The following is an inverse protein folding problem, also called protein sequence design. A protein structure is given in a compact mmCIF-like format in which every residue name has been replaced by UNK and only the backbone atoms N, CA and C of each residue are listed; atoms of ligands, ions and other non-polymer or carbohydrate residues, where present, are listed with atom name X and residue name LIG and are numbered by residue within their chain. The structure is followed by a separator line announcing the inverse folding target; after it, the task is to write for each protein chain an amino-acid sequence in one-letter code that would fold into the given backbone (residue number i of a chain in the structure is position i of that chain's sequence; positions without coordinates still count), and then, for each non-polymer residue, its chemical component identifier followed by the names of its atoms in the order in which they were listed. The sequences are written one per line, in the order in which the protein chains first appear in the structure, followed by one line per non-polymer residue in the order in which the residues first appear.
data_IF_559391287136
#
_entry.id   IF_559391287136
#
_cell.length_a   1.000
_cell.length_b   1.000
_cell.length_c   1.000
_cell.angle_alpha   90.00
_cell.angle_beta   90.00
_cell.angle_gamma   90.00
#
_symmetry.space_group_name_H-M   'P 1'
#
loop_
_entity.id
_entity.type
_entity.pdbx_description
1 polymer ?
#
# COMPACT_ATOMS: atom_id res chain seq x y z
N UNK A 1 20.85 -11.60 -14.81
CA UNK A 1 21.96 -10.49 -15.10
C UNK A 1 20.84 -8.81 -14.17
N UNK A 2 20.17 -8.45 -14.48
CA UNK A 2 19.19 -7.17 -13.98
C UNK A 2 18.37 -7.46 -12.60
N UNK A 3 18.21 -8.97 -12.64
CA UNK A 3 17.99 -9.05 -10.90
C UNK A 3 18.70 -9.07 -10.35
N UNK A 4 19.92 -9.94 -10.34
CA UNK A 4 21.44 -9.70 -9.53
C UNK A 4 21.88 -8.44 -9.06
N UNK A 5 22.21 -7.51 -9.93
CA UNK A 5 22.00 -6.25 -9.78
C UNK A 5 20.98 -5.64 -9.07
N UNK A 6 19.81 -5.60 -9.05
CA UNK A 6 19.27 -5.19 -8.07
C UNK A 6 19.39 -5.24 -6.25
N UNK A 7 19.66 -6.67 -6.89
CA UNK A 7 19.51 -7.01 -5.24
C UNK A 7 21.17 -6.72 -4.58
N UNK A 8 22.23 -7.05 -5.54
CA UNK A 8 23.17 -6.23 -4.76
C UNK A 8 23.01 -4.94 -4.35
N UNK A 9 22.14 -3.50 -5.23
CA UNK A 9 21.89 -2.48 -4.77
C UNK A 9 21.15 -2.85 -3.02
N UNK A 10 20.40 -3.62 -3.00
CA UNK A 10 19.51 -4.17 -1.93
C UNK A 10 20.62 -4.53 -0.85
N UNK A 11 21.22 -5.38 -1.15
CA UNK A 11 22.55 -5.76 -0.36
C UNK A 11 23.33 -4.53 0.21
N UNK A 12 23.47 -3.37 -0.58
CA UNK A 12 24.76 -2.71 -0.32
C UNK A 12 23.45 -1.80 0.15
N UNK A 13 22.80 -1.59 -0.04
CA UNK A 13 22.20 -0.42 1.00
C UNK A 13 21.94 -0.95 2.60
N UNK A 14 21.73 -2.30 2.70
CA UNK A 14 21.61 -2.88 3.83
C UNK A 14 22.59 -2.65 4.37
N UNK A 15 23.53 -2.92 3.80
CA UNK A 15 25.34 -2.94 4.25
C UNK A 15 25.66 -1.23 4.90
N UNK A 16 25.65 -0.26 4.09
CA UNK A 16 25.91 1.28 4.20
C UNK A 16 24.99 1.97 5.22
N UNK A 17 24.05 1.70 5.05
CA UNK A 17 22.78 2.17 6.30
C UNK A 17 22.93 1.45 7.46
N UNK A 18 23.77 2.05 8.39
CA UNK A 18 23.55 1.81 10.11
C UNK A 18 22.68 1.05 10.61
N UNK A 19 22.15 1.88 10.21
CA UNK A 19 20.01 1.86 10.80
C UNK A 19 19.88 0.10 10.27
N UNK A 20 20.04 -0.43 9.14
CA UNK A 20 20.00 -1.61 9.15
C UNK A 20 21.34 -2.68 9.36
N UNK A 21 22.30 -2.26 8.98
CA UNK A 21 23.67 -3.06 9.05
C UNK A 21 23.89 -3.25 10.53
N UNK A 22 23.11 -2.89 11.55
CA UNK A 22 23.42 -2.97 13.34
C UNK A 22 22.57 -3.60 13.60
N UNK A 23 21.13 -3.99 12.37
CA UNK A 23 20.13 -5.28 12.99
C UNK A 23 20.55 -6.50 12.09
N UNK A 24 19.78 -7.25 12.49
CA UNK A 24 19.59 -8.73 11.80
C UNK A 24 18.70 -8.82 10.69
N UNK A 25 19.52 -8.31 9.73
CA UNK A 25 18.50 -8.00 8.02
C UNK A 25 18.66 -9.12 7.45
N UNK A 26 17.83 -9.79 6.76
CA UNK A 26 18.06 -10.27 5.44
C UNK A 26 17.09 -10.22 3.88
N UNK A 27 17.69 -10.76 3.17
CA UNK A 27 16.79 -10.77 1.92
C UNK A 27 16.21 -12.31 1.52
N UNK A 28 14.69 -12.29 1.43
CA UNK A 28 14.15 -13.49 0.79
C UNK A 28 13.51 -13.60 -0.27
N UNK A 29 14.43 -14.44 -1.03
CA UNK A 29 13.76 -14.52 -2.51
C UNK A 29 12.84 -15.82 -3.01
N UNK A 30 11.93 -15.48 -3.79
CA UNK A 30 11.16 -16.44 -3.98
C UNK A 30 10.56 -16.27 -5.53
N UNK A 31 9.74 -17.28 -6.16
CA UNK A 31 9.21 -17.40 -7.41
C UNK A 31 7.82 -17.31 -7.67
N UNK A 32 7.29 -16.92 -8.37
CA UNK A 32 5.65 -17.24 -8.69
C UNK A 32 5.22 -18.56 -9.15
N UNK A 33 6.01 -19.06 -9.80
CA UNK A 33 6.38 -20.37 -10.66
C UNK A 33 6.39 -21.60 -9.65
N UNK A 34 6.81 -21.16 -8.49
CA UNK A 34 6.90 -22.12 -7.61
C UNK A 34 5.63 -22.83 -7.00
N UNK A 35 4.77 -21.61 -6.38
CA UNK A 35 3.43 -21.38 -5.60
C UNK A 35 2.32 -21.96 -7.40
N UNK A 36 2.66 -21.56 -8.34
CA UNK A 36 1.89 -22.02 -8.98
C UNK A 36 1.68 -23.37 -9.65
N UNK A 37 3.09 -24.04 -9.79
CA UNK A 37 3.48 -25.71 -9.70
C UNK A 37 3.09 -26.36 -8.72
N UNK A 38 3.06 -25.44 -7.37
CA UNK A 38 2.70 -26.28 -6.44
C UNK A 38 1.00 -26.94 -6.22
N UNK A 39 0.67 -25.24 -6.32
CA UNK A 39 -0.96 -25.35 -6.30
C UNK A 39 -1.66 -26.23 -7.67
N UNK A 40 -1.29 -26.20 -8.37
CA UNK A 40 -1.46 -27.06 -9.33
C UNK A 40 -1.42 -28.71 -9.16
N UNK A 41 -0.68 -28.95 -9.01
CA UNK A 41 0.27 -30.51 -8.13
C UNK A 41 -1.26 -30.93 -7.55
N UNK A 42 -1.37 -29.93 -6.66
CA UNK A 42 -2.41 -29.98 -5.57
C UNK A 42 -3.97 -30.00 -6.02
N UNK A 43 -3.97 -30.00 -7.15
CA UNK A 43 -5.81 -29.84 -7.99
C UNK A 43 -5.99 -28.29 -8.29
N UNK A 44 -5.60 -26.87 -7.93
CA UNK A 44 -6.04 -26.08 -8.39
C UNK A 44 -5.48 -25.60 -9.28
N UNK A 45 -5.90 -25.72 -10.72
CA UNK A 45 -5.34 -26.01 -11.68
C UNK A 45 -6.44 -24.85 -12.38
N UNK A 46 -7.11 -23.86 -12.52
CA UNK A 46 -7.53 -22.90 -12.90
C UNK A 46 -7.21 -21.62 -12.22
N UNK A 47 -6.89 -20.18 -12.83
CA UNK A 47 -6.61 -18.84 -12.83
C UNK A 47 -7.10 -18.40 -11.05
N UNK A 48 -8.60 -18.94 -11.17
CA UNK A 48 -9.19 -18.09 -9.93
C UNK A 48 -8.78 -18.57 -8.46
N UNK A 49 -8.53 -19.99 -8.29
CA UNK A 49 -8.25 -20.83 -7.25
C UNK A 49 -6.44 -20.49 -7.22
N UNK A 50 -5.43 -20.06 -8.30
CA UNK A 50 -4.00 -20.42 -8.26
C UNK A 50 -4.31 -18.33 -7.84
N UNK A 51 -5.04 -17.27 -8.50
CA UNK A 51 -5.19 -16.47 -7.94
C UNK A 51 -5.56 -16.16 -6.35
N UNK A 52 -6.35 -16.97 -5.69
CA UNK A 52 -7.03 -17.36 -3.98
C UNK A 52 -5.62 -17.25 -3.54
N UNK A 53 -5.07 -18.62 -3.72
CA UNK A 53 -3.73 -18.86 -3.49
C UNK A 53 -2.60 -17.88 -3.19
N UNK A 54 -2.31 -17.32 -4.32
CA UNK A 54 -1.57 -16.09 -4.41
C UNK A 54 -1.66 -14.75 -3.88
N UNK A 55 -2.72 -14.56 -3.68
CA UNK A 55 -3.00 -13.46 -2.48
C UNK A 55 -3.61 -13.95 -1.30
N UNK A 56 -3.31 -15.22 -0.56
CA UNK A 56 -3.12 -15.64 0.56
C UNK A 56 -1.83 -15.52 1.33
N UNK A 57 -1.04 -16.30 -0.25
CA UNK A 57 0.62 -15.93 0.16
C UNK A 57 1.43 -15.03 0.30
N UNK A 58 0.41 -13.31 -0.68
CA UNK A 58 0.59 -12.17 -0.13
C UNK A 58 0.20 -11.43 0.83
N UNK A 59 -0.59 -11.53 1.63
CA UNK A 59 -1.13 -11.22 3.20
C UNK A 59 0.29 -11.67 4.08
N UNK A 60 0.21 -13.05 3.76
CA UNK A 60 1.24 -14.04 4.47
C UNK A 60 2.89 -13.38 4.46
N UNK A 61 3.41 -12.90 3.09
CA UNK A 61 4.45 -12.29 3.25
C UNK A 61 4.65 -10.99 3.51
N UNK A 62 3.45 -10.50 3.66
CA UNK A 62 3.44 -8.88 4.10
C UNK A 62 2.53 -8.61 5.13
N UNK A 63 2.65 -9.82 6.38
CA UNK A 63 2.46 -9.83 7.31
C UNK A 63 3.39 -8.91 8.16
N UNK A 64 3.32 -8.49 9.10
CA UNK A 64 4.57 -7.55 10.06
C UNK A 64 4.33 -8.17 11.46
N UNK A 65 3.33 -9.45 11.53
CA UNK A 65 3.64 -10.44 12.56
C UNK A 65 4.18 -11.61 12.24
N UNK A 66 5.33 -12.59 12.94
CA UNK A 66 5.31 -13.78 12.14
C UNK A 66 4.37 -14.94 12.35
N UNK A 67 4.02 -15.69 11.42
CA UNK A 67 2.67 -16.70 11.56
C UNK A 67 3.60 -17.72 12.20
N UNK A 68 2.82 -18.05 12.38
CA UNK A 68 2.97 -19.49 12.79
C UNK A 68 2.60 -20.78 11.81
N UNK A 69 3.16 -21.82 11.74
CA UNK A 69 2.45 -22.38 10.33
C UNK A 69 1.11 -23.22 10.81
N UNK A 70 0.47 -23.54 11.62
CA UNK A 70 -0.80 -23.71 11.77
C UNK A 70 -1.69 -22.54 11.67
N UNK A 71 -1.08 -21.24 11.86
CA UNK A 71 -1.98 -20.15 11.26
C UNK A 71 -1.67 -19.61 9.58
N UNK A 72 -0.66 -20.20 9.41
CA UNK A 72 -0.50 -19.88 7.75
C UNK A 72 -1.55 -20.97 7.33
N UNK A 73 -1.86 -22.23 7.76
CA UNK A 73 -2.09 -23.50 7.27
C UNK A 73 -3.69 -22.62 7.07
N UNK A 74 -4.14 -22.24 8.61
CA UNK A 74 -5.47 -21.86 8.32
C UNK A 74 -5.99 -20.67 7.49
N UNK A 75 -4.97 -19.81 7.31
CA UNK A 75 -5.54 -18.65 6.05
C UNK A 75 -5.20 -19.16 5.10
N UNK A 76 -4.69 -20.36 4.47
CA UNK A 76 -4.80 -20.87 2.85
C UNK A 76 -5.80 -21.73 3.51
N UNK A 77 -6.64 -22.41 4.26
CA UNK A 77 -7.82 -23.07 4.41
C UNK A 77 -9.00 -21.98 3.74
N UNK A 78 -9.17 -21.16 4.60
CA UNK A 78 -9.60 -20.11 4.87
C UNK A 78 -10.01 -19.40 3.22
N UNK A 79 -9.01 -18.87 3.13
CA UNK A 79 -9.14 -18.04 1.94
C UNK A 79 -9.03 -18.57 0.38
N UNK A 80 -8.37 -19.96 0.31
CA UNK A 80 -8.36 -20.56 -1.04
C UNK A 80 -9.35 -22.04 -1.24
N UNK A 81 -10.35 -22.46 0.00
CA UNK A 81 -11.50 -23.85 0.27
C UNK A 81 -10.13 -25.00 0.27
N UNK A 82 -9.01 -25.11 0.67
CA UNK A 82 -8.27 -26.20 0.62
C UNK A 82 -8.77 -26.89 1.84
N UNK A 83 -8.21 -28.27 1.74
CA UNK A 83 -8.38 -29.15 2.79
C UNK A 83 -6.97 -28.46 3.69
N UNK A 84 -7.19 -29.25 4.72
CA UNK A 84 -5.88 -28.98 6.08
C UNK A 84 -4.52 -29.96 4.98
N UNK A 85 -4.91 -31.02 4.75
CA UNK A 85 -3.94 -31.61 3.93
C UNK A 85 -3.14 -30.94 2.84
N UNK A 86 -4.09 -30.44 1.94
CA UNK A 86 -3.38 -29.54 0.29
C UNK A 86 -2.64 -28.42 0.99
N UNK A 87 -3.48 -27.85 2.53
CA UNK A 87 -2.70 -26.90 2.97
C UNK A 87 -1.57 -27.01 3.33
N UNK A 88 -1.43 -27.67 4.04
CA UNK A 88 0.06 -28.27 4.95
C UNK A 88 1.01 -29.06 3.87
N UNK A 89 0.38 -29.84 2.90
CA UNK A 89 1.27 -30.41 1.47
C UNK A 89 1.56 -29.14 0.70
N UNK A 90 0.77 -27.78 0.08
CA UNK A 90 1.54 -26.80 -0.16
C UNK A 90 2.77 -26.58 0.37
N UNK A 91 2.34 -25.91 1.94
CA UNK A 91 3.29 -25.24 2.65
C UNK A 91 4.99 -26.24 2.82
N UNK A 92 4.81 -27.75 2.77
CA UNK A 92 5.64 -28.59 3.29
C UNK A 92 7.14 -28.53 1.58
N UNK A 93 6.17 -28.32 0.46
CA UNK A 93 6.88 -28.19 -1.08
C UNK A 93 7.46 -26.88 -1.01
N UNK A 94 6.83 -25.98 0.00
CA UNK A 94 7.35 -24.50 -0.56
C UNK A 94 8.24 -23.67 0.55
N UNK A 95 8.09 -24.00 1.69
CA UNK A 95 8.90 -23.76 3.08
C UNK A 95 9.43 -24.78 3.50
N UNK A 96 10.33 -24.81 4.66
CA UNK A 96 11.23 -25.35 5.30
C UNK A 96 12.61 -25.05 5.99
N UNK A 97 12.89 -25.76 7.04
CA UNK A 97 13.44 -25.52 8.44
C UNK A 97 14.76 -24.30 7.61
N UNK A 98 15.35 -25.08 6.74
CA UNK A 98 16.96 -24.79 6.08
C UNK A 98 15.85 -23.81 4.68
N UNK A 99 16.42 -22.25 4.63
CA UNK A 99 16.11 -21.28 3.40
C UNK A 99 17.26 -21.55 2.36
N UNK A 100 18.43 -22.57 2.38
CA UNK A 100 19.45 -22.51 1.14
C UNK A 100 18.25 -23.28 -0.29
N UNK A 101 19.28 -22.55 -1.26
CA UNK A 101 18.81 -23.22 -2.83
C UNK A 101 18.50 -24.45 -2.61
N UNK A 102 18.86 -25.37 -2.46
CA UNK A 102 19.70 -26.57 -2.80
C UNK A 102 18.62 -27.21 -1.74
N UNK A 103 17.97 -26.47 -0.32
CA UNK A 103 17.15 -27.52 0.46
C UNK A 103 15.84 -27.22 -0.83
N UNK A 104 15.47 -25.64 -1.36
CA UNK A 104 14.21 -25.62 -1.56
C UNK A 104 14.50 -26.91 -3.03
N UNK A 105 15.30 -26.84 -3.96
CA UNK A 105 15.37 -27.59 -4.83
C UNK A 105 15.16 -29.16 -4.54
N UNK A 106 15.39 -29.73 -3.23
CA UNK A 106 15.51 -30.89 -2.71
C UNK A 106 13.66 -30.98 -2.80
N UNK A 107 12.96 -30.25 -1.78
CA UNK A 107 11.64 -30.26 -1.41
C UNK A 107 10.65 -30.02 -2.91
N UNK A 108 11.17 -29.49 -3.88
CA UNK A 108 10.38 -29.32 -5.19
C UNK A 108 10.44 -30.13 -6.41
N UNK A 109 11.29 -31.38 -5.83
CA UNK A 109 11.68 -32.42 -6.47
C UNK A 109 10.44 -33.40 -6.65
N UNK A 110 9.40 -33.43 -6.13
CA UNK A 110 7.84 -33.88 -6.02
C UNK A 110 7.38 -33.18 -7.16
N UNK A 111 7.73 -32.56 -7.58
CA UNK A 111 7.00 -31.19 -8.56
C UNK A 111 7.44 -31.73 -10.13
N UNK A 112 9.25 -31.69 -9.62
CA UNK A 112 9.90 -31.92 -11.01
C UNK A 112 9.66 -33.23 -11.52
N UNK A 113 9.33 -34.21 -10.89
CA UNK A 113 8.72 -35.76 -11.33
C UNK A 113 7.54 -35.97 -11.75
N UNK A 114 7.22 -34.46 -11.34
CA UNK A 114 5.26 -35.00 -11.71
C UNK A 114 5.26 -35.31 -13.25
N UNK A 115 3.81 -36.11 -13.58
CA UNK A 115 3.28 -36.45 -15.01
C UNK A 115 3.05 -35.02 -15.49
N UNK A 116 2.51 -34.25 -15.20
CA UNK A 116 1.98 -32.80 -16.02
C UNK A 116 2.89 -32.09 -16.30
N UNK A 117 3.11 -32.07 -17.74
CA UNK A 117 4.45 -31.68 -18.33
C UNK A 117 4.59 -29.96 -18.13
N UNK A 118 3.52 -29.44 -17.81
CA UNK A 118 2.90 -28.02 -17.69
C UNK A 118 3.54 -27.50 -16.18
N UNK A 119 3.73 -28.22 -14.85
CA UNK A 119 4.22 -28.08 -13.51
C UNK A 119 5.58 -28.52 -13.99
N UNK A 120 6.22 -29.26 -14.55
CA UNK A 120 7.74 -29.41 -14.58
C UNK A 120 8.18 -28.47 -15.51
N UNK A 121 7.92 -27.73 -16.77
CA UNK A 121 8.14 -26.98 -17.18
C UNK A 121 8.57 -25.29 -16.28
N UNK A 122 7.59 -25.00 -15.12
CA UNK A 122 7.13 -23.76 -14.26
C UNK A 122 8.25 -23.97 -13.35
N UNK A 123 8.56 -25.44 -12.69
CA UNK A 123 9.48 -25.64 -11.47
C UNK A 123 11.00 -25.48 -12.26
N UNK A 124 10.78 -25.92 -13.56
CA UNK A 124 12.44 -25.94 -14.10
C UNK A 124 12.63 -24.63 -14.60
N UNK A 125 11.72 -23.74 -14.65
CA UNK A 125 12.71 -22.65 -15.44
C UNK A 125 12.24 -21.59 -14.36
N UNK A 126 11.71 -21.84 -13.01
CA UNK A 126 12.57 -21.39 -11.80
C UNK A 126 13.43 -21.52 -11.19
N UNK A 127 13.75 -22.45 -10.69
CA UNK A 127 15.13 -23.10 -10.36
C UNK A 127 16.16 -22.74 -11.55
N UNK A 128 15.81 -22.45 -12.44
CA UNK A 128 17.31 -22.31 -13.68
C UNK A 128 17.21 -20.69 -13.17
N UNK A 129 15.97 -19.84 -13.19
CA UNK A 129 16.26 -18.46 -12.74
C UNK A 129 16.67 -18.06 -11.28
N UNK A 130 16.02 -18.90 -10.12
CA UNK A 130 16.89 -19.10 -8.82
C UNK A 130 18.67 -19.46 -8.68
N UNK A 131 18.93 -20.22 -9.40
CA UNK A 131 20.20 -20.76 -9.34
C UNK A 131 21.27 -19.52 -10.66
N UNK A 132 20.94 -19.11 -11.56
CA UNK A 132 21.78 -18.11 -12.06
C UNK A 132 21.52 -16.90 -11.24
N UNK A 133 20.37 -16.32 -10.30
CA UNK A 133 20.60 -15.19 -9.78
C UNK A 133 21.16 -15.46 -8.56
N UNK A 134 21.59 -16.63 -7.96
CA UNK A 134 22.29 -17.38 -6.69
C UNK A 134 23.62 -16.82 -6.93
N UNK A 135 23.88 -17.46 -8.01
CA UNK A 135 25.75 -17.81 -8.91
C UNK A 135 26.21 -16.28 -9.22
N UNK A 136 25.48 -15.42 -9.99
CA UNK A 136 25.68 -13.89 -10.16
C UNK A 136 25.66 -13.34 -8.35
N UNK A 137 24.86 -13.41 -7.79
CA UNK A 137 24.80 -12.62 -6.86
C UNK A 137 25.84 -12.80 -5.64
N UNK A 138 26.20 -14.04 -5.30
CA UNK A 138 27.44 -14.42 -4.71
C UNK A 138 28.74 -14.59 -5.41
N UNK A 139 28.94 -13.91 -6.86
CA UNK A 139 29.85 -13.34 -7.15
C UNK A 139 30.49 -11.95 -6.84
N UNK A 140 29.27 -11.57 -6.74
CA UNK A 140 29.48 -9.72 -6.49
C UNK A 140 29.22 -9.69 -5.09
N UNK A 141 28.63 -10.42 -4.05
CA UNK A 141 28.42 -9.93 -2.57
C UNK A 141 29.48 -10.97 -1.81
N UNK A 142 29.98 -11.74 -2.07
CA UNK A 142 30.70 -13.32 -1.77
C UNK A 142 29.69 -14.28 -0.96
N UNK A 143 30.50 -15.31 -0.40
CA UNK A 143 30.08 -16.31 0.00
C UNK A 143 28.85 -16.39 1.27
N UNK A 144 29.89 -15.28 1.98
CA UNK A 144 29.91 -15.43 3.60
C UNK A 144 27.93 -14.40 3.62
N UNK A 145 28.24 -13.13 2.82
CA UNK A 145 27.02 -12.97 2.39
C UNK A 145 25.81 -13.53 2.40
N UNK A 146 25.76 -14.32 1.33
CA UNK A 146 24.80 -15.56 0.67
C UNK A 146 24.64 -15.95 1.62
N UNK A 147 25.16 -16.66 2.33
CA UNK A 147 24.71 -17.70 3.54
C UNK A 147 24.31 -16.93 4.56
N UNK A 148 24.67 -15.81 5.12
CA UNK A 148 24.37 -15.34 5.97
C UNK A 148 23.01 -14.49 6.18
N UNK A 149 22.82 -13.65 4.71
CA UNK A 149 21.71 -12.82 4.79
C UNK A 149 20.80 -12.97 3.40
N UNK A 150 20.54 -14.25 2.87
CA UNK A 150 20.15 -14.60 1.33
C UNK A 150 19.64 -15.59 1.89
N UNK A 151 17.80 -15.61 1.52
CA UNK A 151 17.19 -17.23 2.05
C UNK A 151 16.11 -17.23 0.95
N UNK A 152 16.14 -18.75 0.18
CA UNK A 152 15.26 -18.82 -0.29
C UNK A 152 13.91 -19.20 0.12
N UNK A 153 12.75 -18.63 -0.20
CA UNK A 153 11.29 -18.85 0.05
C UNK A 153 10.49 -19.15 -1.07
N UNK A 154 10.01 -20.59 -1.37
CA UNK A 154 9.31 -20.72 -2.36
C UNK A 154 7.64 -20.41 -1.52
N UNK A 155 7.45 -19.98 -0.74
CA UNK A 155 5.93 -18.81 -0.47
C UNK A 155 5.69 -18.00 -0.90
N UNK A 156 7.38 -16.90 -0.76
CA UNK A 156 7.12 -15.56 -0.83
C UNK A 156 6.55 -15.19 -2.05
N UNK A 157 5.54 -14.33 -2.19
CA UNK A 157 4.79 -13.57 -2.67
C UNK A 157 4.49 -12.32 -2.26
N UNK A 158 4.72 -11.12 -3.30
CA UNK A 158 4.84 -10.00 -3.39
C UNK A 158 4.13 -9.46 -4.62
N UNK A 159 2.10 -8.81 -4.46
CA UNK A 159 1.74 -8.01 -5.47
C UNK A 159 1.64 -8.95 -6.76
N UNK A 160 1.28 -10.50 -6.74
CA UNK A 160 1.11 -11.18 -7.30
C UNK A 160 0.70 -10.83 -8.81
N UNK A 161 -0.16 -9.64 -9.13
CA UNK A 161 -0.69 -9.67 -10.60
C UNK A 161 0.18 -8.79 -11.22
N UNK A 162 1.10 -7.86 -10.46
CA UNK A 162 2.34 -6.75 -10.67
C UNK A 162 3.50 -8.25 -11.48
N UNK A 163 3.91 -8.54 -10.08
CA UNK A 163 5.43 -9.45 -10.51
C UNK A 163 4.44 -10.72 -10.65
N UNK A 164 3.82 -10.82 -11.79
CA UNK A 164 3.11 -11.93 -12.27
C UNK A 164 3.76 -13.10 -13.17
N UNK A 165 4.91 -13.12 -13.56
CA UNK A 165 5.86 -13.58 -14.53
C UNK A 165 6.98 -14.06 -13.49
N UNK A 166 7.57 -13.99 -12.66
CA UNK A 166 9.04 -14.10 -12.24
C UNK A 166 9.38 -14.17 -10.68
N UNK A 167 10.69 -13.92 -10.64
CA UNK A 167 11.35 -13.60 -9.24
C UNK A 167 10.51 -12.52 -8.50
N UNK A 168 10.70 -12.94 -6.97
CA UNK A 168 10.07 -12.06 -6.17
C UNK A 168 10.94 -11.70 -5.18
N UNK A 169 11.74 -10.87 -4.34
CA UNK A 169 12.59 -10.80 -3.68
C UNK A 169 11.54 -8.83 -2.81
N UNK A 170 12.46 -9.44 -0.93
CA UNK A 170 11.94 -8.85 -0.10
C UNK A 170 13.30 -8.52 1.10
N UNK A 171 13.79 -7.57 1.48
CA UNK A 171 14.49 -6.48 2.45
C UNK A 171 13.57 -6.80 3.36
N UNK A 172 14.12 -7.30 4.53
CA UNK A 172 13.49 -6.86 5.25
C UNK A 172 14.81 -7.10 6.80
N UNK A 173 14.25 -6.31 8.26
CA UNK A 173 15.04 -6.16 9.44
C UNK A 173 14.56 -6.74 10.06
N UNK A 174 14.88 -7.39 10.83
CA UNK A 174 14.33 -8.45 12.42
C UNK A 174 14.47 -7.31 13.64
N UNK A 175 13.45 -7.08 14.28
CA UNK A 175 13.79 -6.36 15.30
C UNK A 175 13.15 -7.29 16.73
N UNK A 176 13.65 -7.22 17.72
CA UNK A 176 13.24 -7.62 18.95
C UNK A 176 11.57 -6.77 19.11
N UNK A 177 10.68 -7.59 19.68
CA UNK A 177 9.20 -7.11 20.19
C UNK A 177 8.72 -8.06 20.87
N UNK A 178 8.26 -7.86 21.87
CA UNK A 178 7.84 -8.79 23.09
C UNK A 178 8.24 -10.09 23.50
N UNK A 179 9.78 -10.10 23.04
CA UNK A 179 10.04 -11.55 23.21
C UNK A 179 10.34 -12.36 22.04
N UNK A 180 10.19 -11.91 20.57
CA UNK A 180 9.71 -12.52 19.72
C UNK A 180 10.54 -11.42 18.92
N UNK A 181 10.63 -12.08 17.77
CA UNK A 181 11.50 -11.24 16.48
C UNK A 181 10.02 -10.70 15.63
N UNK A 182 10.41 -9.76 15.26
CA UNK A 182 9.06 -8.96 14.25
C UNK A 182 10.01 -8.59 13.03
N UNK A 183 9.46 -9.31 11.69
CA UNK A 183 9.81 -8.62 10.52
C UNK A 183 9.34 -6.99 10.02
N UNK A 184 10.74 -6.28 9.48
CA UNK A 184 9.95 -5.43 9.22
C UNK A 184 10.73 -4.66 8.34
N UNK A 185 9.79 -4.77 6.76
CA UNK A 185 10.00 -4.80 5.07
C UNK A 185 10.23 -3.37 4.96
N UNK A 186 11.49 -3.21 4.81
CA UNK A 186 11.88 -2.28 4.23
C UNK A 186 12.31 -1.97 2.96
N UNK A 187 11.73 -2.92 1.87
CA UNK A 187 11.81 -2.91 0.31
C UNK A 187 11.16 -4.36 -0.41
N UNK A 188 10.64 -4.24 -1.79
CA UNK A 188 10.47 -5.01 -2.04
C UNK A 188 10.28 -4.99 -3.66
N UNK A 189 10.70 -6.15 -4.35
CA UNK A 189 10.18 -5.85 -5.92
C UNK A 189 10.33 -7.63 -6.80
N UNK A 190 10.40 -7.40 -7.50
CA UNK A 190 10.22 -8.31 -8.40
C UNK A 190 10.57 -8.25 -9.97
N UNK A 191 10.02 -9.22 -10.79
CA UNK A 191 10.44 -9.15 -12.17
C UNK A 191 8.60 -8.61 -13.30
N UNK A 192 8.27 -8.26 -14.22
CA UNK A 192 7.27 -7.18 -13.77
C UNK A 192 6.91 -7.10 -15.92
N UNK A 193 7.12 -8.18 -16.82
CA UNK A 193 7.61 -7.88 -18.00
C UNK A 193 5.92 -7.99 -18.59
N UNK A 194 5.29 -8.83 -18.20
CA UNK A 194 3.84 -9.13 -18.57
C UNK A 194 3.32 -7.52 -18.13
N UNK A 195 3.25 -6.72 -17.55
CA UNK A 195 2.57 -5.80 -16.84
C UNK A 195 3.19 -4.84 -18.14
N UNK A 196 4.24 -4.34 -18.32
CA UNK A 196 4.50 -3.82 -19.40
C UNK A 196 3.91 -3.90 -21.04
N UNK A 197 3.71 -5.37 -21.26
CA UNK A 197 3.19 -5.99 -22.06
C UNK A 197 1.78 -5.11 -22.41
N UNK A 198 1.25 -5.74 -21.15
CA UNK A 198 -0.53 -5.10 -20.56
C UNK A 198 -0.81 -3.33 -20.77
N UNK A 199 0.38 -2.80 -20.47
CA UNK A 199 0.10 -1.13 -20.40
C UNK A 199 0.61 -0.80 -22.37
N UNK A 200 1.04 -1.43 -22.89
CA UNK A 200 1.16 -1.06 -24.40
C UNK A 200 0.02 -1.05 -24.83
N UNK A 201 0.12 0.18 -26.02
CA UNK A 201 -0.79 0.98 -26.79
C UNK A 201 -0.52 -0.16 -28.11
N UNK A 202 -1.79 -0.43 -28.93
CA UNK A 202 -1.81 -0.96 -30.25
C UNK A 202 -0.72 -0.38 -31.07
N UNK A 203 -0.52 1.65 -31.21
CA UNK A 203 0.38 2.09 -31.73
C UNK A 203 2.21 2.21 -31.36
N UNK A 204 2.47 1.42 -30.04
CA UNK A 204 3.42 1.41 -29.49
C UNK A 204 4.47 0.53 -30.31
N UNK A 205 5.84 1.13 -30.66
CA UNK A 205 6.53 0.01 -31.56
C UNK A 205 7.12 -0.98 -30.71
N UNK A 206 7.14 -1.65 -31.90
CA UNK A 206 7.06 -3.12 -31.38
C UNK A 206 8.54 -3.39 -30.71
N UNK A 207 9.09 -4.03 -29.92
CA UNK A 207 10.84 -4.23 -29.30
C UNK A 207 11.42 -4.76 -29.85
N UNK A 208 12.35 -4.90 -30.84
CA UNK A 208 12.54 -5.94 -30.87
C UNK A 208 13.24 -6.76 -30.29
N UNK A 209 13.43 -6.81 -29.08
CA UNK A 209 13.61 -8.04 -28.09
C UNK A 209 12.43 -8.00 -27.04
N UNK A 210 11.74 -9.10 -26.72
CA UNK A 210 10.51 -9.07 -25.28
C UNK A 210 11.35 -7.99 -24.69
N UNK A 211 10.09 -7.74 -23.60
CA UNK A 211 10.30 -6.42 -22.70
C UNK A 211 10.78 -7.23 -21.25
N UNK A 212 11.90 -7.13 -21.37
CA UNK A 212 12.44 -7.57 -19.35
C UNK A 212 12.03 -6.29 -18.88
N UNK A 213 11.91 -6.55 -17.37
CA UNK A 213 11.42 -5.51 -16.61
C UNK A 213 11.80 -6.03 -14.78
N UNK A 214 12.57 -5.10 -14.02
CA UNK A 214 12.59 -5.91 -12.87
C UNK A 214 12.91 -4.42 -12.39
N UNK A 215 12.45 -4.45 -10.71
CA UNK A 215 12.21 -2.83 -9.94
C UNK A 215 11.64 -3.64 -8.80
N UNK A 216 12.24 -2.73 -7.80
CA UNK A 216 11.93 -2.74 -6.44
C UNK A 216 11.83 -1.28 -5.95
N UNK A 217 10.97 -1.23 -4.91
CA UNK A 217 10.42 -0.29 -3.93
C UNK A 217 11.43 -0.28 -2.44
N UNK A 218 11.75 1.07 -1.76
CA UNK A 218 12.32 1.17 -0.84
C UNK A 218 11.41 1.83 0.29
N UNK A 219 10.49 1.66 1.39
CA UNK A 219 9.79 2.32 2.06
C UNK A 219 10.97 3.58 2.81
N UNK A 220 11.29 4.52 2.55
CA UNK A 220 12.14 5.76 2.97
C UNK A 220 11.48 6.21 4.20
N UNK A 221 10.10 6.31 4.42
CA UNK A 221 9.26 6.68 5.87
C UNK A 221 10.16 5.17 6.94
N UNK A 222 9.85 3.96 6.87
CA UNK A 222 10.38 2.99 7.51
C UNK A 222 11.79 3.39 7.56
N UNK A 223 12.75 3.41 6.73
CA UNK A 223 13.91 3.46 6.84
C UNK A 223 14.17 5.16 8.32
N UNK A 224 13.60 5.68 7.63
CA UNK A 224 13.72 7.16 8.32
C UNK A 224 13.47 6.84 10.09
N UNK A 225 11.73 5.98 9.66
CA UNK A 225 12.07 5.61 11.28
C UNK A 225 12.74 5.14 12.17
N UNK A 226 13.38 4.08 11.25
CA UNK A 226 14.68 3.19 12.13
C UNK A 226 16.02 3.88 12.37
N UNK A 227 15.99 5.12 11.61
CA UNK A 227 17.28 5.94 12.03
C UNK A 227 17.20 6.54 13.00
N UNK A 228 15.75 6.97 13.19
CA UNK A 228 15.22 7.47 14.39
C UNK A 228 15.25 6.50 16.04
N UNK A 229 15.07 5.24 15.62
CA UNK A 229 15.32 4.20 16.54
C UNK A 229 16.64 4.62 17.43
N UNK A 230 17.70 5.10 17.02
CA UNK A 230 18.60 5.03 17.91
C UNK A 230 18.15 6.10 18.89
N UNK A 231 17.04 6.76 19.58
CA UNK A 231 15.95 6.71 20.48
C UNK A 231 15.38 5.88 20.81
N UNK A 232 15.10 5.86 22.61
CA UNK A 232 14.30 4.41 22.94
C UNK A 232 13.09 4.03 22.56
N UNK A 233 12.92 3.22 22.21
CA UNK A 233 11.62 2.15 21.61
C UNK A 233 10.32 2.54 22.53
N UNK A 234 10.50 2.63 23.83
CA UNK A 234 9.30 2.97 24.63
C UNK A 234 8.58 3.84 24.08
N UNK A 235 9.33 4.81 23.55
CA UNK A 235 8.19 6.40 23.05
C UNK A 235 7.51 6.47 21.58
N UNK A 236 7.60 5.26 21.23
CA UNK A 236 6.18 4.98 19.91
C UNK A 236 5.33 4.27 20.47
N UNK A 237 5.16 3.43 21.69
CA UNK A 237 3.89 2.95 22.25
C UNK A 237 3.12 4.27 22.62
N UNK A 238 3.73 5.28 23.54
CA UNK A 238 2.89 6.32 24.00
C UNK A 238 2.15 7.51 22.39
N UNK A 239 3.35 7.03 21.70
CA UNK A 239 3.05 8.47 20.82
C UNK A 239 2.16 7.77 19.55
N UNK A 240 1.98 6.38 19.44
CA UNK A 240 0.97 5.08 18.50
C UNK A 240 -0.30 5.14 19.89
N UNK A 241 -0.77 5.28 20.86
CA UNK A 241 -1.69 5.30 21.46
C UNK A 241 -2.18 6.77 21.53
N UNK A 242 -1.50 8.08 21.91
CA UNK A 242 -1.95 9.26 22.05
C UNK A 242 -2.51 9.65 20.37
N UNK A 243 -2.01 9.12 19.22
CA UNK A 243 -2.17 9.11 17.81
C UNK A 243 -4.10 8.73 17.74
N UNK A 244 -4.26 7.32 18.43
CA UNK A 244 -5.16 6.71 18.19
C UNK A 244 -6.66 7.46 18.76
N UNK A 245 -6.59 8.14 20.42
CA UNK A 245 -6.95 9.07 21.33
C UNK A 245 -7.37 10.34 20.92
N UNK A 246 -7.14 10.77 19.77
CA UNK A 246 -6.89 12.14 19.03
C UNK A 246 -6.79 13.42 20.02
N UNK A 247 -5.46 12.96 21.06
CA UNK A 247 -5.26 14.01 21.84
C UNK A 247 -4.50 15.37 20.91
N UNK A 248 -5.39 16.88 20.85
CA UNK A 248 -5.38 17.34 20.12
C UNK A 248 -3.78 17.70 20.32
N UNK A 249 -3.12 18.28 21.44
CA UNK A 249 -2.15 18.66 21.50
C UNK A 249 -0.93 17.75 22.97
N UNK A 250 -0.28 17.29 22.36
CA UNK A 250 0.58 16.27 23.09
C UNK A 250 2.42 16.85 23.00
N UNK A 251 3.22 17.22 24.01
CA UNK A 251 4.55 17.61 23.64
C UNK A 251 5.54 16.51 24.72
N UNK A 252 6.38 15.95 23.82
CA UNK A 252 7.12 14.82 24.29
C UNK A 252 8.45 15.21 24.85
N UNK A 253 9.03 15.60 25.91
CA UNK A 253 10.21 15.99 25.81
C UNK A 253 11.45 14.61 26.19
N UNK A 254 12.34 14.76 25.65
CA UNK A 254 13.28 13.88 25.92
C UNK A 254 14.47 14.17 26.76
N UNK A 255 15.26 14.22 27.72
CA UNK A 255 16.22 14.64 28.61
C UNK A 255 16.21 16.29 28.92
N UNK A 256 17.35 16.55 29.39
CA UNK A 256 17.46 17.78 29.52
C UNK A 256 17.43 18.79 28.39
N UNK A 257 17.44 18.62 26.78
CA UNK A 257 17.59 19.28 25.72
C UNK A 257 17.20 19.38 24.55
N UNK A 258 16.54 17.67 24.96
CA UNK A 258 15.53 17.86 23.03
C UNK A 258 14.55 17.33 23.28
N UNK A 259 13.31 18.13 22.59
CA UNK A 259 12.03 18.25 22.15
C UNK A 259 11.55 17.06 21.51
N UNK A 260 11.08 16.29 21.44
CA UNK A 260 10.84 15.48 20.12
C UNK A 260 9.65 15.28 19.49
N UNK A 261 8.58 15.61 20.23
CA UNK A 261 6.80 15.92 19.19
C UNK A 261 6.47 17.14 20.04
N UNK A 262 5.34 18.06 18.83
CA UNK A 262 4.38 18.42 19.12
C UNK A 262 3.38 18.09 18.46
N UNK A 263 2.30 17.77 18.76
CA UNK A 263 0.94 17.46 18.49
C UNK A 263 0.47 18.63 18.22
N UNK A 264 -0.15 18.76 16.71
CA UNK A 264 -0.67 20.33 15.98
C UNK A 264 0.38 21.35 15.51
N UNK A 265 0.70 20.72 14.39
CA UNK A 265 1.51 21.10 13.47
C UNK A 265 2.47 22.16 13.36
N UNK A 266 3.58 22.14 13.76
CA UNK A 266 4.75 22.78 13.34
C UNK A 266 6.04 22.61 14.26
N UNK A 267 7.46 21.69 13.91
CA UNK A 267 8.53 22.28 14.22
C UNK A 267 8.81 23.37 14.63
N UNK A 268 9.52 23.64 16.34
CA UNK A 268 9.81 24.61 16.13
C UNK A 268 11.59 23.97 16.68
N UNK A 269 12.07 24.08 16.74
CA UNK A 269 13.63 23.80 17.43
C UNK A 269 14.18 24.45 18.21
N UNK A 270 15.16 24.30 19.19
CA UNK A 270 15.41 24.45 20.57
C UNK A 270 14.55 25.55 21.19
N UNK A 271 13.50 25.04 22.08
CA UNK A 271 12.99 26.12 22.71
C UNK A 271 12.75 26.11 24.12
N UNK A 272 13.19 26.79 25.04
CA UNK A 272 12.97 26.48 26.67
C UNK A 272 11.60 26.58 26.96
N UNK A 273 11.24 25.44 27.14
CA UNK A 273 9.46 25.38 27.52
C UNK A 273 9.22 25.55 29.06
N UNK A 274 8.82 26.86 29.36
CA UNK A 274 7.89 26.97 30.08
C UNK A 274 6.69 27.36 31.04
N UNK A 275 6.22 27.22 32.06
CA UNK A 275 4.91 26.97 32.09
C UNK A 275 4.03 28.05 31.52
N UNK A 276 4.50 29.51 31.24
CA UNK A 276 3.70 30.16 30.44
C UNK A 276 3.40 30.42 29.29
N UNK A 277 4.41 29.35 28.32
CA UNK A 277 4.33 28.75 26.92
C UNK A 277 2.89 27.82 26.79
N UNK A 278 3.12 27.05 27.73
CA UNK A 278 2.10 25.59 27.90
C UNK A 278 0.22 26.44 27.96
N UNK A 279 0.69 27.44 28.93
CA UNK A 279 -1.02 28.21 29.19
C UNK A 279 -0.96 29.16 28.23
N UNK A 280 -0.06 29.57 27.79
CA UNK A 280 -0.53 30.74 26.35
C UNK A 280 -0.84 30.11 25.18
N UNK A 281 -0.23 28.65 24.76
CA UNK A 281 -0.82 27.52 23.35
C UNK A 281 -1.55 26.66 24.01
N UNK A 282 -2.57 26.87 24.80
CA UNK A 282 -4.15 25.51 25.25
C UNK A 282 -3.63 24.68 25.62
N UNK A 283 -2.17 24.10 25.83
CA UNK A 283 -1.59 22.41 26.21
C UNK A 283 -2.53 21.69 26.89
N UNK A 284 -3.21 21.03 26.35
CA UNK A 284 -4.10 20.35 27.45
C UNK A 284 -3.62 19.00 28.17
N UNK A 285 -2.28 18.31 27.43
CA UNK A 285 -1.61 17.66 28.32
C UNK A 285 -0.30 17.57 28.20
N UNK A 286 0.82 17.85 28.88
CA UNK A 286 2.23 17.43 28.69
C UNK A 286 2.76 16.22 29.38
N UNK A 287 3.60 15.46 28.56
CA UNK A 287 4.37 14.39 28.90
C UNK A 287 5.81 14.76 28.88
N UNK A 288 6.43 15.02 29.85
CA UNK A 288 7.85 14.76 29.86
C UNK A 288 8.70 14.09 30.41
N UNK A 289 9.31 13.13 29.87
CA UNK A 289 9.98 11.68 29.80
C UNK A 289 11.56 11.92 30.55
N UNK A 290 11.79 11.80 31.80
CA UNK A 290 13.05 11.54 32.53
C UNK A 290 13.09 10.22 32.87
N UNK A 291 14.29 9.68 31.62
CA UNK A 291 14.68 8.40 31.65
C UNK A 291 13.62 7.29 31.35
N UNK A 292 14.01 6.16 31.55
CA UNK A 292 13.74 4.61 30.73
C UNK A 292 12.35 4.67 31.47
N UNK A 293 11.96 5.01 32.22
CA UNK A 293 10.62 4.27 32.45
C UNK A 293 9.52 5.58 33.51
N UNK A 294 10.39 7.05 33.70
CA UNK A 294 9.82 7.82 34.46
C UNK A 294 8.99 8.89 33.34
N UNK A 295 7.97 9.17 33.71
CA UNK A 295 7.32 10.44 33.04
C UNK A 295 6.75 11.15 34.06
N UNK A 296 6.99 12.56 33.70
CA UNK A 296 6.01 13.47 34.48
C UNK A 296 5.23 13.99 33.87
N UNK A 297 3.89 14.42 34.12
CA UNK A 297 2.48 14.44 33.68
C UNK A 297 1.65 15.59 34.06
N UNK A 298 1.40 16.16 33.19
CA UNK A 298 0.24 17.41 33.38
C UNK A 298 -0.94 17.20 32.75
N UNK A 299 -2.08 17.12 33.13
CA UNK A 299 -3.14 17.25 32.18
C UNK A 299 -4.21 18.16 33.30
N UNK A 300 -4.76 18.74 32.13
CA UNK A 300 -5.82 20.08 32.14
C UNK A 300 -4.70 21.01 33.45
N UNK A 301 -3.78 21.65 33.50
CA UNK A 301 -3.05 22.64 33.90
C UNK A 301 -2.81 21.48 35.28
N UNK A 302 -3.43 20.51 36.13
CA UNK A 302 -2.85 19.72 37.33
C UNK A 302 -1.59 18.77 36.99
N UNK A 303 -0.49 19.17 37.80
CA UNK A 303 0.47 18.11 37.76
C UNK A 303 0.32 17.14 38.23
N UNK A 304 0.64 15.60 37.92
CA UNK A 304 -0.07 14.71 38.55
C UNK A 304 1.45 13.98 38.96
N UNK A 305 2.82 14.95 38.88
CA UNK A 305 3.86 13.77 38.76
C UNK A 305 4.53 13.12 38.22
N UNK A 306 5.56 12.65 38.81
CA UNK A 306 6.01 10.97 38.05
C UNK A 306 5.18 9.86 38.06
N UNK A 307 5.58 9.35 37.21
CA UNK A 307 4.71 8.38 37.05
C UNK A 307 5.00 6.95 36.26
N UNK A 308 5.41 6.16 36.14
CA UNK A 308 5.76 4.95 35.02
C UNK A 308 4.57 5.57 34.03
N UNK A 309 5.53 4.84 32.90
CA UNK A 309 4.69 4.72 31.17
C UNK A 309 3.56 4.05 31.26
N UNK A 310 3.76 2.53 32.01
CA UNK A 310 2.38 2.27 32.32
C UNK A 310 1.36 2.73 32.95
N UNK A 311 1.66 3.30 34.04
CA UNK A 311 0.39 4.40 34.44
C UNK A 311 -0.15 5.36 34.00
N UNK A 312 0.61 5.71 33.16
CA UNK A 312 0.33 6.85 32.17
C UNK A 312 -0.88 6.45 31.31
N UNK A 313 -0.51 5.75 30.54
CA UNK A 313 -1.02 4.87 29.73
C UNK A 313 -2.30 4.14 30.25
N UNK A 314 -2.62 3.75 31.71
CA UNK A 314 -3.99 3.55 32.16
C UNK A 314 -4.80 4.66 32.63
N UNK A 315 -3.83 5.79 33.05
CA UNK A 315 -4.92 6.54 33.61
C UNK A 315 -5.80 7.20 31.96
N UNK A 316 -5.02 7.11 30.96
CA UNK A 316 -5.72 8.19 29.66
C UNK A 316 -6.33 6.57 29.16
N UNK A 317 -7.09 5.27 29.92
CA UNK A 317 -7.74 4.81 29.85
C UNK A 317 -9.06 4.82 30.53
N UNK A 318 -8.91 5.61 31.38
CA UNK A 318 -9.84 5.33 32.32
C UNK A 318 -10.64 7.10 32.35
N UNK A 319 -10.11 7.81 31.81
CA UNK A 319 -10.55 9.14 31.60
C UNK A 319 -11.98 8.95 30.34
N UNK A 320 -11.78 7.71 29.41
CA UNK A 320 -12.86 7.68 28.45
C UNK A 320 -13.94 6.53 28.55
N UNK A 321 -13.93 6.25 30.23
CA UNK A 321 -14.89 5.66 30.93
C UNK A 321 -16.43 5.53 30.57
N UNK A 322 -16.74 5.94 29.57
CA UNK A 322 -18.31 6.15 29.18
C UNK A 322 -18.88 6.35 28.15
N UNK A 323 -17.97 4.88 27.25
CA UNK A 323 -19.28 4.07 26.08
C UNK A 323 -18.68 2.59 26.15
N UNK A 324 -19.71 1.60 26.49
CA UNK A 324 -19.72 0.68 26.10
C UNK A 324 -18.95 -0.50 25.87
N UNK A 325 -18.35 -1.52 26.23
CA UNK A 325 -18.46 -2.20 25.97
C UNK A 325 -18.45 -2.72 24.56
N UNK A 326 -17.02 -3.30 23.84
CA UNK A 326 -17.29 -4.11 22.74
C UNK A 326 -15.36 -4.71 23.15
N UNK A 327 -15.47 -6.08 23.10
CA UNK A 327 -14.28 -6.53 22.79
C UNK A 327 -14.98 -7.55 21.60
N UNK A 328 -14.28 -7.52 20.87
CA UNK A 328 -14.20 -8.17 19.51
C UNK A 328 -15.38 -7.23 18.25
N UNK A 329 -14.17 -6.45 17.53
CA UNK A 329 -14.17 -6.01 16.28
C UNK A 329 -12.84 -5.20 15.72
N UNK A 330 -11.68 -5.65 15.61
CA UNK A 330 -10.78 -4.79 14.51
C UNK A 330 -10.04 -5.97 14.00
N UNK A 331 -10.68 -6.78 12.70
CA UNK A 331 -9.83 -7.78 12.08
C UNK A 331 -9.87 -7.57 10.41
N UNK A 332 -10.21 -6.41 9.93
CA UNK A 332 -10.29 -5.65 8.65
C UNK A 332 -10.12 -4.55 8.55
N UNK A 333 -8.44 -4.49 8.24
CA UNK A 333 -8.63 -3.12 7.33
C UNK A 333 -6.75 -3.35 6.81
N UNK A 334 -6.25 -4.28 6.03
CA UNK A 334 -5.03 -4.18 5.66
C UNK A 334 -5.39 -4.30 4.24
N UNK A 335 -6.08 -3.30 3.78
CA UNK A 335 -6.27 -3.07 1.99
C UNK A 335 -4.91 -1.83 1.92
N UNK A 336 -3.66 -1.82 1.46
CA UNK A 336 -2.51 -0.87 1.36
C UNK A 336 -3.25 0.35 1.06
N UNK A 337 -3.83 1.24 0.78
CA UNK A 337 -3.67 2.46 0.01
C UNK A 337 -2.59 2.93 -0.07
N UNK A 338 -1.70 2.79 -1.32
CA UNK A 338 -0.19 3.86 -0.77
C UNK A 338 -1.10 5.50 -0.85
N UNK A 339 -0.07 5.70 0.01
CA UNK A 339 0.58 7.14 0.50
C UNK A 339 1.37 7.34 0.10
N UNK A 340 2.16 8.46 -1.07
CA UNK A 340 3.27 8.70 -0.83
C UNK A 340 3.05 9.38 0.36
N UNK A 341 4.86 9.08 0.55
CA UNK A 341 5.63 10.30 1.89
C UNK A 341 5.20 11.95 1.12
N UNK A 342 4.45 12.48 2.51
CA UNK A 342 4.16 13.87 2.50
C UNK A 342 5.29 14.83 2.83
N UNK A 343 6.16 15.43 1.67
CA UNK A 343 6.33 16.57 1.70
C UNK A 343 5.41 17.61 1.91
N UNK A 344 4.89 18.21 2.53
CA UNK A 344 4.31 19.55 3.19
C UNK A 344 4.82 20.68 1.54
N UNK A 345 3.36 20.37 0.43
CA UNK A 345 3.15 21.30 -0.16
C UNK A 345 1.93 21.01 -0.75
N UNK A 346 1.28 22.30 -0.55
CA UNK A 346 0.27 22.06 -0.63
C UNK A 346 -0.77 21.61 -1.48
N UNK A 347 -2.06 20.73 -0.98
CA UNK A 347 -2.75 19.61 -2.49
C UNK A 347 -4.39 20.68 -2.52
N UNK A 348 -4.76 20.20 -3.59
CA UNK A 348 -6.25 21.26 -3.49
C UNK A 348 -6.86 20.61 -2.72
N UNK A 349 -7.77 21.51 -2.15
CA UNK A 349 -8.58 20.88 -1.19
C UNK A 349 -10.06 20.92 -1.91
N UNK A 350 -10.96 20.70 -1.28
CA UNK A 350 -11.91 20.33 -1.64
C UNK A 350 -13.03 21.65 -1.85
N UNK A 351 -12.19 22.77 -1.70
CA UNK A 351 -12.47 24.08 -2.46
C UNK A 351 -12.83 24.15 -3.86
N UNK A 352 -11.59 23.30 -4.53
CA UNK A 352 -11.53 23.43 -6.19
C UNK A 352 -12.25 22.91 -6.87
N UNK A 353 -13.27 22.17 -6.35
CA UNK A 353 -14.25 21.54 -7.42
C UNK A 353 -15.44 22.38 -7.98
N UNK A 354 -15.76 22.46 -8.69
CA UNK A 354 -16.50 23.28 -9.59
C UNK A 354 -17.60 21.88 -10.20
N UNK A 355 -19.11 21.99 -9.45
CA UNK A 355 -20.16 21.25 -9.70
C UNK A 355 -20.84 21.32 -10.74
N UNK A 356 -20.85 20.86 -11.87
CA UNK A 356 -22.41 21.21 -13.13
C UNK A 356 -22.92 20.36 -12.76
N UNK A 357 -24.14 20.20 -13.08
CA UNK A 357 -25.39 19.62 -12.96
C UNK A 357 -25.71 19.75 -14.59
N UNK A 358 -25.35 18.25 -15.13
CA UNK A 358 -26.12 18.28 -16.48
C UNK A 358 -27.55 16.90 -16.42
N UNK A 359 -28.73 17.21 -15.86
CA UNK A 359 -29.45 16.42 -15.57
C UNK A 359 -30.64 16.89 -15.71
N UNK A 360 -31.75 16.21 -15.97
CA UNK A 360 -33.01 16.75 -16.14
C UNK A 360 -34.11 17.98 -15.53
N UNK A 361 -33.70 17.14 -14.24
CA UNK A 361 -33.89 18.03 -12.97
C UNK A 361 -33.22 18.40 -11.91
N UNK A 362 -32.54 19.57 -12.18
CA UNK A 362 -32.10 20.16 -10.75
C UNK A 362 -32.08 19.71 -9.79
N UNK A 363 -31.37 19.08 -8.72
CA UNK A 363 -32.01 19.24 -7.39
C UNK A 363 -32.26 20.42 -6.67
N UNK A 364 -33.14 20.34 -5.61
CA UNK A 364 -33.42 21.21 -4.84
C UNK A 364 -31.92 21.60 -3.81
N UNK A 365 -32.07 22.94 -3.31
CA UNK A 365 -30.65 23.25 -2.95
C UNK A 365 -30.27 22.16 -1.83
N UNK A 366 -30.87 21.85 -0.74
CA UNK A 366 -30.80 20.89 0.31
C UNK A 366 -29.95 19.62 -0.18
N UNK A 367 -30.29 18.94 -1.42
CA UNK A 367 -30.08 17.85 -1.96
C UNK A 367 -29.33 18.26 -2.60
N UNK A 368 -28.66 18.80 -3.32
CA UNK A 368 -27.72 19.60 -3.98
C UNK A 368 -26.58 19.80 -3.25
N UNK A 369 -26.41 20.76 -1.61
CA UNK A 369 -26.04 20.28 -0.86
C UNK A 369 -24.99 18.71 -0.59
N UNK A 370 -26.28 18.05 -0.29
CA UNK A 370 -26.03 16.77 0.36
C UNK A 370 -24.86 16.30 -0.72
N UNK A 371 -25.58 16.41 -2.26
CA UNK A 371 -25.00 15.83 -3.64
C UNK A 371 -23.39 15.98 -3.16
N UNK A 372 -23.10 16.62 -3.11
CA UNK A 372 -22.00 17.91 -3.64
C UNK A 372 -20.91 17.43 -2.23
N UNK A 373 -21.28 17.08 -1.08
CA UNK A 373 -20.59 16.83 0.38
C UNK A 373 -20.19 14.85 0.04
N UNK A 374 -21.30 14.19 -0.76
CA UNK A 374 -20.76 12.80 -1.35
C UNK A 374 -20.07 13.09 -2.62
N UNK A 375 -20.23 13.90 -3.45
CA UNK A 375 -19.18 14.03 -4.61
C UNK A 375 -17.44 14.02 -3.93
N UNK A 376 -17.38 15.25 -3.17
CA UNK A 376 -16.45 15.76 -2.55
C UNK A 376 -15.74 14.29 -1.79
N UNK A 377 -16.20 13.63 -1.28
CA UNK A 377 -16.06 12.50 -0.49
C UNK A 377 -15.41 11.06 -1.15
N UNK A 378 -16.51 10.87 -2.22
CA UNK A 378 -15.93 10.37 -3.40
C UNK A 378 -14.71 10.58 -4.11
N UNK A 379 -14.22 11.74 -4.24
CA UNK A 379 -13.33 12.03 -5.19
C UNK A 379 -12.07 12.44 -3.84
N UNK A 380 -12.29 12.40 -2.94
CA UNK A 380 -11.17 12.88 -1.83
C UNK A 380 -9.71 12.23 -2.28
N UNK A 381 -9.77 10.90 -2.47
CA UNK A 381 -8.69 10.43 -3.18
C UNK A 381 -8.25 10.73 -4.40
N UNK A 382 -8.87 11.01 -5.30
CA UNK A 382 -8.45 11.43 -6.98
C UNK A 382 -7.88 12.85 -6.37
N UNK A 383 -8.53 13.72 -5.96
CA UNK A 383 -8.28 15.22 -5.82
C UNK A 383 -6.87 15.08 -5.00
N UNK A 384 -6.53 14.29 -3.98
CA UNK A 384 -5.38 14.35 -2.91
C UNK A 384 -4.31 14.01 -4.28
N UNK A 385 -4.02 13.54 -5.73
CA UNK A 385 -3.00 13.50 -5.88
C UNK A 385 -2.68 14.98 -6.63
N UNK A 386 -3.86 15.56 -6.82
CA UNK A 386 -3.57 16.85 -7.73
C UNK A 386 -2.87 17.94 -7.08
N UNK A 387 -2.73 19.12 -8.27
CA UNK A 387 -1.83 20.09 -7.95
C UNK A 387 -2.82 21.18 -6.90
N UNK A 388 -2.38 22.33 -5.88
CA UNK A 388 -3.40 22.99 -4.62
C UNK A 388 -4.43 23.86 -6.02
N UNK A 389 -3.66 24.01 -6.80
CA UNK A 389 -3.82 25.08 -8.02
C UNK A 389 -4.79 24.76 -8.96
N UNK A 390 -5.17 23.24 -9.05
CA UNK A 390 -5.70 22.81 -9.92
C UNK A 390 -7.20 22.81 -9.93
N UNK A 391 -8.79 23.43 -10.53
CA UNK A 391 -9.65 23.42 -10.87
C UNK A 391 -9.78 21.90 -11.29
N UNK A 392 -10.74 21.24 -10.54
CA UNK A 392 -11.67 20.24 -11.42
C UNK A 392 -12.99 20.66 -11.52
N UNK A 393 -13.62 19.74 -12.39
CA UNK A 393 -14.77 20.04 -13.46
C UNK A 393 -15.15 19.12 -13.15
N UNK A 394 -16.64 19.21 -12.49
CA UNK A 394 -17.65 17.73 -11.93
C UNK A 394 -18.51 17.76 -12.62
N UNK A 395 -18.75 17.00 -13.15
CA UNK A 395 -20.39 16.98 -14.54
C UNK A 395 -21.22 16.10 -14.04
N UNK A 396 -21.82 16.37 -13.41
CA UNK A 396 -22.94 15.46 -12.63
C UNK A 396 -24.01 15.04 -13.62
N UNK A 397 -24.43 13.47 -13.68
CA UNK A 397 -25.39 12.94 -14.65
C UNK A 397 -26.05 11.95 -14.23
N UNK A 398 -27.25 11.85 -14.42
CA UNK A 398 -28.05 10.33 -14.51
C UNK A 398 -27.99 9.37 -15.31
N UNK A 399 -26.75 9.38 -16.26
CA UNK A 399 -26.44 8.53 -17.22
C UNK A 399 -25.98 6.74 -16.60
N UNK A 400 -26.49 5.82 -16.80
CA UNK A 400 -25.98 4.87 -16.10
C UNK A 400 -24.32 4.38 -15.90
N UNK A 401 -24.22 3.50 -15.72
CA UNK A 401 -22.65 2.97 -15.20
C UNK A 401 -21.86 2.78 -16.52
N UNK A 402 -22.46 2.17 -17.29
CA UNK A 402 -21.96 1.54 -18.68
C UNK A 402 -21.91 2.59 -19.80
N UNK A 403 -22.73 3.45 -19.77
CA UNK A 403 -23.13 4.57 -20.91
C UNK A 403 -21.90 5.71 -20.60
N UNK A 404 -21.74 6.16 -18.80
CA UNK A 404 -20.19 6.88 -18.61
C UNK A 404 -18.82 5.82 -18.68
N UNK A 405 -18.87 4.77 -18.92
CA UNK A 405 -17.50 4.06 -19.07
C UNK A 405 -17.50 4.02 -21.04
N UNK A 406 -18.26 3.99 -21.28
CA UNK A 406 -18.56 4.27 -23.26
C UNK A 406 -18.21 5.47 -23.42
N UNK A 407 -18.79 6.22 -22.79
CA UNK A 407 -18.26 7.57 -23.21
C UNK A 407 -16.91 8.74 -22.57
N UNK A 408 -16.52 7.79 -21.35
CA UNK A 408 -15.34 7.76 -21.43
C UNK A 408 -14.11 7.39 -22.20
N UNK A 409 -14.56 6.11 -22.74
CA UNK A 409 -13.39 5.23 -23.62
C UNK A 409 -13.26 6.31 -25.44
N UNK A 410 -14.35 7.02 -25.80
CA UNK A 410 -14.79 7.53 -27.07
C UNK A 410 -13.85 9.18 -26.68
N UNK A 411 -13.84 9.89 -25.77
CA UNK A 411 -13.93 11.15 -25.67
C UNK A 411 -11.76 11.12 -24.97
N UNK A 412 -11.58 11.66 -25.71
CA UNK A 412 -9.72 12.16 -25.53
C UNK A 412 -9.70 13.49 -25.45
N UNK A 413 -9.30 14.04 -23.91
CA UNK A 413 -9.12 15.71 -23.42
C UNK A 413 -8.41 15.77 -25.14
N UNK A 414 -8.10 15.55 -25.60
CA UNK A 414 -7.00 16.49 -27.06
C UNK A 414 -7.86 16.51 -28.06
N UNK A 415 -9.48 16.14 -28.41
CA UNK A 415 -9.68 16.17 -29.22
C UNK A 415 -10.40 17.24 -29.82
N UNK A 416 -10.90 17.23 -30.70
CA UNK A 416 -11.32 18.66 -31.49
C UNK A 416 -12.93 19.05 -31.15
N UNK A 417 -13.57 19.94 -31.29
CA UNK A 417 -14.76 19.90 -30.77
C UNK A 417 -15.75 18.99 -32.26
N UNK A 418 -15.23 19.20 -33.40
CA UNK A 418 -15.93 17.92 -34.23
C UNK A 418 -15.52 16.21 -33.87
N UNK A 419 -14.50 16.12 -33.05
CA UNK A 419 -14.12 15.03 -32.60
C UNK A 419 -14.91 14.81 -31.65
N UNK A 420 -15.68 15.52 -30.71
CA UNK A 420 -15.41 15.44 -29.19
C UNK A 420 -17.61 15.57 -29.84
N UNK A 421 -18.24 16.03 -30.50
CA UNK A 421 -19.29 15.68 -31.27
C UNK A 421 -19.47 14.40 -32.06
N UNK A 422 -18.56 13.97 -32.81
CA UNK A 422 -18.79 12.61 -32.67
C UNK A 422 -18.91 11.51 -32.16
N UNK A 423 -17.85 11.74 -31.36
CA UNK A 423 -17.67 10.61 -29.90
C UNK A 423 -19.01 10.64 -29.14
N UNK A 424 -19.89 12.01 -29.07
CA UNK A 424 -21.28 11.87 -28.13
C UNK A 424 -22.39 11.20 -29.71
N UNK A 425 -22.43 11.12 -30.71
CA UNK A 425 -22.77 10.98 -31.37
C UNK A 425 -22.94 9.29 -31.74
N UNK A 426 -22.00 8.88 -31.71
CA UNK A 426 -21.38 7.37 -31.37
C UNK A 426 -22.15 6.94 -30.03
N UNK A 427 -21.93 7.47 -28.93
CA UNK A 427 -22.51 6.93 -27.93
C UNK A 427 -23.95 7.01 -27.82
N UNK A 428 -24.44 8.27 -28.39
CA UNK A 428 -26.06 8.32 -28.54
C UNK A 428 -26.52 6.95 -29.25
N UNK A 429 -25.45 6.52 -30.39
CA UNK A 429 -26.47 5.56 -31.21
C UNK A 429 -26.45 3.81 -30.14
N UNK A 430 -25.39 3.97 -29.43
CA UNK A 430 -25.36 2.68 -28.80
C UNK A 430 -26.04 2.76 -27.57
N UNK A 431 -26.56 4.23 -26.95
CA UNK A 431 -27.73 4.25 -25.99
C UNK A 431 -28.80 5.80 -25.99
N UNK A 432 -29.41 5.10 -27.30
CA UNK A 432 -30.17 5.73 -27.72
C UNK A 432 -31.64 6.72 -26.81
N UNK A 433 -31.72 5.54 -25.73
CA UNK A 433 -32.65 5.59 -25.11
C UNK A 433 -32.11 6.95 -23.74
N UNK A 434 -30.76 7.47 -23.86
CA UNK A 434 -30.32 8.50 -23.16
C UNK A 434 -29.86 9.55 -23.96
N UNK A 435 -30.46 9.63 -25.24
CA UNK A 435 -30.28 10.71 -26.07
C UNK A 435 -30.18 12.54 -25.85
N UNK A 436 -31.53 12.57 -24.76
CA UNK A 436 -31.45 13.71 -24.18
C UNK A 436 -30.36 14.29 -22.73
N UNK A 437 -30.06 13.32 -22.45
CA UNK A 437 -28.88 13.36 -21.00
C UNK A 437 -27.34 13.45 -21.92
N UNK A 438 -27.20 12.57 -23.21
CA UNK A 438 -25.78 13.31 -23.61
C UNK A 438 -25.93 14.72 -24.56
N UNK A 439 -26.79 14.95 -25.07
CA UNK A 439 -26.57 16.07 -25.49
C UNK A 439 -26.29 17.25 -24.35
N UNK A 440 -27.08 17.02 -23.27
CA UNK A 440 -27.11 18.22 -21.62
C UNK A 440 -25.29 17.71 -21.18
N UNK A 441 -25.07 16.59 -21.48
CA UNK A 441 -23.53 16.28 -21.05
C UNK A 441 -22.53 17.26 -21.87
N UNK A 442 -22.90 17.24 -23.47
CA UNK A 442 -22.30 17.63 -24.57
C UNK A 442 -21.89 19.30 -24.10
N UNK A 443 -23.57 19.68 -23.74
CA UNK A 443 -23.42 21.46 -24.01
C UNK A 443 -22.39 21.48 -22.51
N UNK A 444 -22.52 20.68 -21.43
CA UNK A 444 -21.71 21.16 -20.17
C UNK A 444 -20.38 21.28 -20.58
N UNK A 445 -19.95 20.28 -21.30
CA UNK A 445 -18.45 19.89 -21.23
C UNK A 445 -17.41 20.84 -22.75
N UNK A 446 -18.29 21.26 -23.62
CA UNK A 446 -18.01 22.02 -24.57
C UNK A 446 -17.04 23.20 -23.88
N UNK A 447 -17.13 24.33 -22.92
CA UNK A 447 -16.39 24.81 -22.33
C UNK A 447 -14.84 24.63 -22.35
N UNK A 448 -15.00 23.71 -21.60
CA UNK A 448 -13.76 22.33 -21.67
C UNK A 448 -13.00 22.15 -22.42
N UNK A 449 -12.99 21.96 -23.52
CA UNK A 449 -12.15 21.49 -24.74
C UNK A 449 -11.67 22.81 -25.63
N UNK A 450 -11.66 23.90 -25.07
CA UNK A 450 -10.81 24.86 -25.58
C UNK A 450 -9.37 24.75 -25.60
N UNK A 451 -8.41 25.37 -25.98
CA UNK A 451 -7.31 25.43 -26.09
C UNK A 451 -6.28 25.44 -25.29
N UNK A 452 -6.91 26.16 -24.42
CA UNK A 452 -6.33 26.89 -23.14
C UNK A 452 -6.85 26.38 -22.01
N UNK A 453 -7.55 25.74 -21.90
CA UNK A 453 -7.94 25.20 -20.97
C UNK A 453 -7.32 23.55 -20.63
N UNK A 454 -7.11 23.71 -19.58
CA UNK A 454 -6.36 21.92 -18.85
C UNK A 454 -7.29 21.63 -18.24
N UNK A 455 -8.18 22.26 -17.09
CA UNK A 455 -8.91 21.45 -16.65
C UNK A 455 -9.17 20.06 -16.35
N UNK A 456 -9.02 19.30 -15.06
CA UNK A 456 -8.95 17.74 -15.39
C UNK A 456 -10.88 17.88 -15.46
N UNK A 457 -11.25 17.35 -16.36
CA UNK A 457 -13.17 16.83 -15.95
C UNK A 457 -13.51 15.37 -15.30
N UNK A 458 -14.53 15.26 -14.73
CA UNK A 458 -14.86 14.33 -13.73
C UNK A 458 -16.18 13.63 -14.43
N UNK A 459 -16.92 12.70 -14.68
CA UNK A 459 -18.03 12.37 -15.07
C UNK A 459 -18.82 11.83 -13.68
N UNK A 460 -19.31 12.49 -12.82
CA UNK A 460 -19.86 11.39 -12.06
C UNK A 460 -21.48 10.90 -11.73
N UNK A 461 -21.96 10.08 -12.22
CA UNK A 461 -22.97 8.76 -12.03
C UNK A 461 -23.90 9.41 -11.31
N UNK A 462 -24.90 9.68 -10.55
CA UNK A 462 -25.77 9.78 -9.49
C UNK A 462 -26.51 8.26 -9.55
N UNK A 463 -26.61 7.51 -10.80
CA UNK A 463 -27.31 6.48 -10.33
C UNK A 463 -26.98 5.29 -9.08
N UNK A 464 -25.62 5.30 -9.03
CA UNK A 464 -25.11 4.54 -7.74
C UNK A 464 -24.92 4.77 -6.96
N UNK A 465 -25.65 3.71 -5.63
CA UNK A 465 -25.46 4.24 -4.42
C UNK A 465 -24.34 4.34 -3.92
N UNK A 466 -22.92 4.05 -4.47
CA UNK A 466 -21.61 4.70 -4.13
C UNK A 466 -20.75 5.42 -4.56
N UNK A 467 -21.30 6.39 -5.88
CA UNK A 467 -21.27 7.20 -6.70
C UNK A 467 -20.15 7.22 -7.91
N UNK A 468 -20.07 6.30 -9.04
CA UNK A 468 -19.73 6.08 -10.00
C UNK A 468 -19.01 7.32 -11.09
N UNK A 469 -17.94 7.26 -10.59
CA UNK A 469 -16.73 8.50 -11.90
C UNK A 469 -16.06 7.77 -12.60
N UNK A 470 -15.53 9.00 -13.15
CA UNK A 470 -14.50 8.72 -14.26
C UNK A 470 -13.65 9.77 -14.71
N UNK A 471 -12.53 10.14 -14.80
CA UNK A 471 -11.83 11.23 -15.01
C UNK A 471 -11.16 11.11 -16.63
N UNK A 472 -11.41 12.38 -17.25
CA UNK A 472 -11.23 12.81 -18.55
C UNK A 472 -9.69 13.57 -18.15
N UNK A 473 -8.64 13.25 -18.30
CA UNK A 473 -7.27 14.16 -17.66
C UNK A 473 -6.95 14.42 -19.59
#
# INVERSE_FOLDING_TARGET
MITAELLCIMVEAARQLDCISSQKWEIRIGHRNLIVAAARYMGFGDLNSQNKILNVLYAISTSNKMLRREQRIERLRVGTEMSFNQANSLLNVLEGDEYSLEALIARTQCLMNCRDDSVRELVQSAIDVLTNVSLLLESFVGADCMAAHVLFDGTLCYRPQTYSTGITFQLQVLLPHKGSLRPIILGAGGRYDTLLEDERHAQDPIPPNPLCAVGCGLSLDTVAQLCCTNTPVRMIELIEHCNEKKIETLLVVHGDDEVLVRIGGADLGKMSIDEEHCNEKKIESLLVVHGDDEVLVRIGGADLGKMSIDEVLSKFENQTGKATSAVESFTHLHGISQSPARHASATATAANLNVRYAVAEKPAVNARKRNEAHIRSCLQKAIAVMTPQTVIEVIVTDLPTDAVRLLTTLIDRNCSMDELSGSFATATKQFNKFKKEFVRIQEAMEPFFQPKNNSPIVLFSRQTSNGYYKLLL
#
